data_IF_979756125346
#
_entry.id   IF_979756125346
#
_cell.length_a   1.000
_cell.length_b   1.000
_cell.length_c   1.000
_cell.angle_alpha   90.00
_cell.angle_beta   90.00
_cell.angle_gamma   90.00
#
_symmetry.space_group_name_H-M   'P 1'
#
loop_
_entity.id
_entity.type
_entity.pdbx_description
1 polymer ?
#
# COMPACT_ATOMS: atom_id res chain seq x y z
N UNK A 1 3.06 7.37 -26.71
CA UNK A 1 3.87 6.36 -25.76
C UNK A 1 4.89 6.76 -25.01
N UNK A 2 4.67 6.74 -23.76
CA UNK A 2 5.64 7.00 -22.99
C UNK A 2 7.23 6.04 -23.23
N UNK A 3 8.44 6.71 -23.65
CA UNK A 3 9.85 5.66 -24.02
C UNK A 3 10.10 5.21 -22.78
N UNK A 4 10.62 3.64 -23.35
CA UNK A 4 10.62 2.95 -21.92
C UNK A 4 11.87 3.31 -21.21
N UNK A 5 12.59 4.02 -21.46
CA UNK A 5 13.96 4.51 -21.30
C UNK A 5 13.29 5.53 -20.07
N UNK A 6 12.90 6.22 -20.42
CA UNK A 6 11.61 7.42 -19.12
C UNK A 6 11.05 6.54 -18.34
N UNK A 7 10.30 5.45 -18.30
CA UNK A 7 9.52 4.84 -17.34
C UNK A 7 10.49 4.07 -16.62
N UNK A 8 11.80 3.79 -17.70
CA UNK A 8 12.79 2.06 -16.33
C UNK A 8 13.55 3.70 -15.38
N UNK A 9 13.60 4.77 -15.78
CA UNK A 9 14.51 5.73 -14.75
C UNK A 9 13.42 6.01 -13.91
N UNK A 10 12.38 6.32 -14.07
CA UNK A 10 11.32 6.49 -13.16
C UNK A 10 10.73 5.68 -11.97
N UNK A 11 10.63 4.55 -12.74
CA UNK A 11 10.33 3.24 -11.62
C UNK A 11 11.51 3.18 -10.56
N UNK A 12 13.08 3.22 -11.71
CA UNK A 12 13.97 2.89 -10.35
C UNK A 12 14.25 3.69 -9.38
N UNK A 13 13.81 5.26 -9.53
CA UNK A 13 13.78 6.54 -8.58
C UNK A 13 12.48 6.05 -7.73
N UNK A 14 11.47 5.49 -8.03
CA UNK A 14 10.39 5.04 -7.08
C UNK A 14 10.47 3.82 -6.08
N UNK A 15 11.32 3.30 -7.24
CA UNK A 15 11.99 1.81 -6.31
C UNK A 15 12.75 2.36 -5.29
N UNK A 16 13.64 3.01 -5.80
CA UNK A 16 14.45 3.72 -4.27
C UNK A 16 13.75 4.42 -2.76
N UNK A 17 13.19 4.94 -3.34
CA UNK A 17 12.13 5.19 -2.02
C UNK A 17 11.40 4.38 -1.59
N UNK A 18 10.78 3.56 -2.30
CA UNK A 18 10.29 2.54 -1.29
C UNK A 18 10.63 1.52 -0.72
N UNK A 19 12.09 1.45 -1.20
CA UNK A 19 13.40 0.21 -0.18
C UNK A 19 13.62 1.14 0.89
N UNK A 20 14.13 2.55 0.75
CA UNK A 20 13.99 3.19 2.04
C UNK A 20 12.85 3.36 3.07
N UNK A 21 11.85 3.61 2.26
CA UNK A 21 10.62 3.48 3.51
C UNK A 21 10.82 1.77 3.79
N UNK A 22 10.82 0.77 3.49
CA UNK A 22 11.27 -0.32 3.76
C UNK A 22 12.06 -1.04 4.67
N UNK A 23 13.20 -0.36 4.75
CA UNK A 23 14.17 -0.52 5.44
C UNK A 23 13.92 0.39 6.80
N UNK A 24 13.38 1.50 6.44
CA UNK A 24 13.14 2.16 8.41
C UNK A 24 11.95 1.82 8.63
N UNK A 25 10.89 1.04 7.75
CA UNK A 25 10.05 0.17 9.08
C UNK A 25 10.82 -1.36 9.48
N UNK A 26 11.13 -1.93 9.09
CA UNK A 26 12.08 -2.43 9.38
C UNK A 26 13.46 -2.71 10.55
N UNK A 27 14.17 -1.46 10.90
CA UNK A 27 14.46 -0.81 11.72
C UNK A 27 13.73 -0.60 12.43
N UNK A 28 12.34 0.46 12.68
CA UNK A 28 11.40 0.94 13.81
C UNK A 28 10.79 -0.38 14.11
N UNK A 29 11.25 -1.78 13.38
CA UNK A 29 10.58 -2.58 14.15
C UNK A 29 10.97 -3.36 15.30
N UNK A 30 9.89 -3.77 16.52
CA UNK A 30 10.29 -3.62 17.72
C UNK A 30 9.66 -5.15 18.21
N UNK A 31 9.46 -6.07 19.10
CA UNK A 31 9.02 -7.49 19.65
C UNK A 31 7.81 -6.80 19.78
N UNK A 32 7.50 -5.54 20.68
CA UNK A 32 6.47 -4.83 21.13
C UNK A 32 4.96 -4.66 20.29
N UNK A 33 5.28 -4.21 18.81
CA UNK A 33 4.67 -4.11 17.57
C UNK A 33 4.73 -5.42 17.22
N UNK A 34 5.05 -6.53 16.89
CA UNK A 34 5.13 -7.40 16.47
C UNK A 34 3.44 -8.49 17.43
N UNK A 35 3.96 -8.67 18.38
CA UNK A 35 3.43 -9.15 19.59
C UNK A 35 1.65 -8.07 19.66
N UNK A 36 1.39 -7.01 18.97
CA UNK A 36 0.27 -6.34 18.88
C UNK A 36 -0.87 -7.33 17.86
N UNK A 37 -0.52 -8.49 17.58
CA UNK A 37 -1.23 -9.15 16.52
C UNK A 37 -1.91 -10.02 17.36
N UNK A 38 -3.33 -10.44 16.81
CA UNK A 38 -4.00 -11.46 17.67
C UNK A 38 -3.57 -12.66 17.90
N UNK A 39 -3.34 -12.78 19.70
CA UNK A 39 -2.43 -14.19 19.73
C UNK A 39 -2.83 -15.54 19.83
N UNK A 40 -4.61 -14.99 19.82
CA UNK A 40 -5.65 -16.37 19.97
C UNK A 40 -5.63 -16.94 18.68
N UNK A 41 -5.64 -16.20 17.66
CA UNK A 41 -5.98 -16.47 16.20
C UNK A 41 -4.05 -17.68 16.18
N UNK A 42 -3.19 -17.13 16.44
CA UNK A 42 -1.79 -18.25 16.29
C UNK A 42 -2.42 -19.30 17.11
N UNK A 43 -3.12 -19.55 18.11
CA UNK A 43 -2.99 -20.17 19.25
C UNK A 43 -3.87 -21.62 18.82
N UNK A 44 -5.24 -20.94 17.54
CA UNK A 44 -6.42 -21.67 17.55
C UNK A 44 -5.81 -22.55 16.38
N UNK A 45 -4.72 -22.09 15.44
CA UNK A 45 -4.41 -22.61 14.19
C UNK A 45 -2.77 -23.80 14.64
N UNK A 46 -2.94 -23.66 15.96
CA UNK A 46 -1.57 -24.61 16.42
C UNK A 46 -0.54 -24.70 16.53
N UNK A 47 -0.40 -22.96 16.34
CA UNK A 47 1.64 -22.88 16.11
C UNK A 47 1.70 -22.75 17.88
N UNK A 48 3.08 -23.94 17.78
CA UNK A 48 3.37 -24.06 19.02
C UNK A 48 5.32 -23.76 19.35
N UNK A 49 5.87 -24.00 17.84
CA UNK A 49 7.10 -22.92 17.95
C UNK A 49 7.74 -21.92 18.14
N UNK A 50 8.36 -21.46 18.95
CA UNK A 50 8.67 -20.16 19.16
C UNK A 50 9.01 -19.27 17.48
N UNK A 51 9.78 -19.95 16.61
CA UNK A 51 10.44 -19.23 15.66
C UNK A 51 8.93 -19.86 15.19
N UNK A 52 7.85 -20.22 14.67
CA UNK A 52 7.51 -20.66 13.48
C UNK A 52 6.64 -19.13 14.22
N UNK A 53 5.52 -19.19 15.49
CA UNK A 53 5.39 -17.74 15.57
C UNK A 53 5.76 -16.74 15.26
N UNK A 54 7.09 -16.06 15.48
CA UNK A 54 7.76 -14.88 15.06
C UNK A 54 7.41 -14.96 13.53
N UNK A 55 8.04 -15.93 12.29
CA UNK A 55 7.51 -16.08 11.48
C UNK A 55 6.47 -15.08 10.40
N UNK A 56 5.53 -16.26 11.39
CA UNK A 56 3.82 -15.58 10.80
C UNK A 56 4.01 -13.99 11.38
N UNK A 57 4.54 -14.10 12.33
CA UNK A 57 3.86 -12.40 12.40
C UNK A 57 4.87 -11.26 12.00
N UNK A 58 6.16 -11.69 12.10
CA UNK A 58 6.67 -10.77 10.74
C UNK A 58 6.63 -10.84 9.48
N UNK A 59 5.89 -11.68 8.79
CA UNK A 59 5.43 -12.29 7.54
C UNK A 59 3.97 -11.29 7.59
N UNK A 60 3.38 -11.33 8.25
CA UNK A 60 1.78 -10.71 8.40
C UNK A 60 2.06 -9.10 8.71
N UNK A 61 3.26 -8.73 9.31
CA UNK A 61 3.23 -7.10 9.52
C UNK A 61 4.31 -7.01 8.51
N UNK A 62 5.50 -7.15 7.23
CA UNK A 62 5.85 -6.66 6.52
C UNK A 62 4.61 -6.66 5.16
N UNK A 63 4.04 -8.15 5.10
CA UNK A 63 3.53 -8.19 4.13
C UNK A 63 2.12 -6.74 4.17
N UNK A 64 1.76 -6.74 5.25
CA UNK A 64 0.43 -5.28 5.51
C UNK A 64 0.99 -3.93 5.55
N UNK A 65 2.48 -3.84 5.64
CA UNK A 65 3.33 -2.41 5.48
C UNK A 65 3.69 -2.15 4.36
N UNK A 66 4.48 -3.45 3.63
CA UNK A 66 4.78 -3.28 2.23
C UNK A 66 3.66 -2.98 1.13
N UNK A 67 2.03 -3.42 1.14
CA UNK A 67 1.23 -3.06 0.53
C UNK A 67 0.68 -1.19 0.41
N UNK A 68 0.70 -0.79 1.94
CA UNK A 68 0.84 0.19 2.47
C UNK A 68 1.78 1.67 1.54
N UNK A 69 3.30 1.14 1.82
CA UNK A 69 4.24 1.39 1.52
C UNK A 69 3.68 1.61 -0.30
N UNK A 70 4.27 0.28 -0.61
CA UNK A 70 3.69 0.34 -2.58
C UNK A 70 2.68 1.39 -2.47
N UNK A 71 1.12 1.33 -1.94
CA UNK A 71 0.34 2.48 -2.87
C UNK A 71 1.14 3.80 -2.43
N UNK A 72 1.61 4.43 -1.54
CA UNK A 72 1.91 5.56 -1.24
C UNK A 72 3.33 5.76 -1.88
N UNK A 73 4.07 5.10 -2.45
CA UNK A 73 5.83 5.45 -2.73
C UNK A 73 6.03 5.15 -3.87
N UNK A 74 4.94 3.95 -4.34
CA UNK A 74 5.19 3.71 -6.16
C UNK A 74 4.13 3.94 -6.61
N UNK A 75 3.06 3.47 -6.56
CA UNK A 75 1.47 3.51 -7.13
C UNK A 75 1.31 5.21 -7.81
N UNK A 76 0.75 5.70 -6.48
CA UNK A 76 0.23 7.04 -6.40
C UNK A 76 1.50 8.09 -7.21
N UNK A 77 2.84 8.08 -7.10
CA UNK A 77 3.31 8.86 -7.76
C UNK A 77 3.44 8.49 -9.12
N UNK A 78 3.63 7.27 -9.35
CA UNK A 78 4.01 6.47 -10.75
C UNK A 78 2.38 6.83 -11.67
N UNK A 79 1.21 6.69 -10.99
CA UNK A 79 0.20 7.48 -11.81
C UNK A 79 -0.01 8.53 -12.30
N UNK A 80 0.71 9.51 -11.29
CA UNK A 80 0.64 10.81 -11.53
C UNK A 80 1.47 11.38 -11.86
N UNK A 81 2.72 10.80 -12.31
CA UNK A 81 3.88 11.00 -13.10
C UNK A 81 3.62 10.63 -14.94
N UNK A 82 3.16 9.35 -14.71
CA UNK A 82 2.52 8.63 -16.31
C UNK A 82 1.64 9.80 -16.59
N UNK A 83 0.41 10.03 -16.02
CA UNK A 83 -0.83 10.94 -16.45
C UNK A 83 -0.07 12.26 -16.92
N UNK A 84 0.76 13.01 -16.56
CA UNK A 84 1.81 14.55 -16.57
C UNK A 84 2.30 13.68 -17.78
N UNK A 85 3.31 12.71 -18.15
CA UNK A 85 4.16 12.90 -19.10
C UNK A 85 3.15 12.31 -20.50
N UNK A 86 1.91 11.30 -20.28
CA UNK A 86 1.15 11.47 -21.28
C UNK A 86 0.28 12.41 -21.85
N UNK A 87 0.24 13.58 -20.81
CA UNK A 87 -0.47 14.83 -21.29
C UNK A 87 -0.21 15.44 -22.49
N UNK A 88 -1.04 15.73 -23.59
CA UNK A 88 -1.31 16.07 -24.71
C UNK A 88 -1.39 17.87 -24.71
N UNK A 89 -1.21 18.88 -25.62
CA UNK A 89 -2.04 19.86 -25.50
C UNK A 89 -3.32 19.52 -25.20
N UNK A 90 -4.23 20.68 -24.38
CA UNK A 90 -5.37 21.04 -23.96
C UNK A 90 -5.54 20.05 -22.76
N UNK A 91 -4.61 19.36 -22.19
CA UNK A 91 -4.88 18.08 -20.73
C UNK A 91 -4.08 18.99 -20.04
N UNK A 92 -4.55 18.74 -18.94
CA UNK A 92 -4.07 19.11 -17.97
C UNK A 92 -4.08 18.45 -16.43
N UNK A 93 -2.54 17.96 -16.06
CA UNK A 93 -2.73 17.22 -14.88
C UNK A 93 -2.08 17.88 -13.69
N UNK A 94 -2.42 17.17 -12.64
CA UNK A 94 -1.96 17.93 -10.94
C UNK A 94 -2.48 17.05 -9.96
N UNK A 95 -1.73 17.44 -9.23
CA UNK A 95 -2.03 16.65 -7.58
C UNK A 95 -3.37 17.20 -7.25
N UNK A 96 -4.16 16.26 -6.63
CA UNK A 96 -5.35 16.43 -6.13
C UNK A 96 -5.39 18.01 -5.36
N UNK A 97 -6.56 18.58 -5.69
CA UNK A 97 -6.86 20.01 -4.75
C UNK A 97 -7.46 19.80 -3.40
N UNK A 98 -7.90 18.65 -2.60
CA UNK A 98 -8.55 18.15 -1.48
C UNK A 98 -8.28 16.48 -1.11
N UNK A 99 -8.95 16.54 0.16
CA UNK A 99 -8.98 14.76 0.52
C UNK A 99 -10.02 14.22 -0.90
N UNK A 100 -8.95 12.87 -0.66
CA UNK A 100 -10.04 12.02 -1.24
C UNK A 100 -9.67 11.81 -3.22
N UNK A 101 -8.73 12.98 -3.20
CA UNK A 101 -8.20 13.44 -4.94
C UNK A 101 -7.27 13.33 -4.71
N UNK A 102 -6.21 12.21 -5.23
CA UNK A 102 -5.26 11.92 -6.12
C UNK A 102 -4.22 12.90 -7.34
N UNK A 103 -5.19 12.74 -7.66
CA UNK A 103 -5.10 13.17 -9.04
C UNK A 103 -6.14 14.02 -9.62
N UNK A 104 -6.03 14.82 -10.45
CA UNK A 104 -6.49 16.18 -11.53
C UNK A 104 -6.05 15.70 -12.37
N UNK A 105 -7.57 15.49 -13.50
CA UNK A 105 -7.26 16.19 -14.93
C UNK A 105 -8.19 16.93 -15.53
N UNK A 106 -7.73 17.65 -16.23
CA UNK A 106 -9.13 18.65 -16.65
C UNK A 106 -8.47 18.64 -18.21
N UNK A 107 -9.58 18.93 -18.84
CA UNK A 107 -9.36 19.29 -20.43
C UNK A 107 -10.46 20.40 -20.10
N UNK A 108 -10.85 20.82 -21.57
CA UNK A 108 -12.06 21.93 -21.96
C UNK A 108 -12.76 21.42 -21.55
N UNK A 109 -13.61 20.51 -21.60
CA UNK A 109 -14.85 20.15 -21.00
C UNK A 109 -15.45 19.19 -20.21
N UNK A 110 -14.02 18.89 -19.88
CA UNK A 110 -14.45 17.42 -18.82
C UNK A 110 -12.86 17.89 -17.45
N UNK A 111 -13.98 17.07 -16.79
CA UNK A 111 -12.94 17.50 -15.17
C UNK A 111 -12.49 15.91 -14.51
N UNK A 112 -11.81 15.17 -13.97
CA UNK A 112 -11.69 14.19 -13.75
C UNK A 112 -11.13 14.32 -12.18
N UNK A 113 -11.87 13.76 -11.21
CA UNK A 113 -11.20 13.98 -9.89
C UNK A 113 -10.71 12.13 -9.75
N UNK A 114 -9.78 11.63 -9.27
CA UNK A 114 -9.62 10.51 -9.87
C UNK A 114 -8.66 10.51 -7.77
N UNK A 115 -9.06 9.20 -7.20
CA UNK A 115 -8.60 8.78 -5.94
C UNK A 115 -7.61 7.69 -5.79
N UNK A 116 -6.53 7.79 -5.90
CA UNK A 116 -5.64 6.30 -6.36
C UNK A 116 -5.96 5.44 -5.39
N UNK A 117 -5.71 4.36 -5.70
CA UNK A 117 -5.69 2.81 -4.71
C UNK A 117 -4.96 1.62 -5.15
N UNK A 118 -3.96 0.89 -4.18
CA UNK A 118 -3.11 -0.17 -4.66
C UNK A 118 -3.72 -1.24 -5.06
N UNK A 119 -5.18 -1.59 -4.46
CA UNK A 119 -5.78 -2.70 -4.86
C UNK A 119 -7.13 -3.02 -4.60
N UNK A 120 -7.97 -3.35 -5.39
CA UNK A 120 -9.25 -3.73 -5.33
C UNK A 120 -10.20 -3.83 -4.06
N UNK A 121 -8.98 -4.57 -3.17
CA UNK A 121 -9.51 -4.99 -1.90
C UNK A 121 -9.66 -4.04 -0.58
N UNK A 122 -9.37 -2.83 -0.65
CA UNK A 122 -9.52 -1.63 -0.14
C UNK A 122 -10.49 -1.32 0.67
N UNK A 123 -11.46 -1.56 -0.01
CA UNK A 123 -13.18 -0.80 0.01
C UNK A 123 -13.79 -1.71 1.02
N UNK A 124 -14.27 -1.41 1.82
CA UNK A 124 -15.47 -1.45 2.55
C UNK A 124 -16.68 -0.64 2.29
N UNK A 125 -18.09 -0.81 2.88
CA UNK A 125 -19.11 0.17 2.30
C UNK A 125 -19.28 1.34 3.43
N UNK A 126 -17.99 1.85 4.34
CA UNK A 126 -17.90 2.93 5.59
C UNK A 126 -16.72 4.01 4.37
N UNK A 127 -16.11 3.10 3.69
CA UNK A 127 -14.52 3.99 2.76
C UNK A 127 -15.21 4.44 1.99
N UNK A 128 -16.21 3.29 1.08
CA UNK A 128 -17.32 3.92 -0.28
C UNK A 128 -17.53 5.49 0.46
N UNK A 129 -18.75 5.22 1.08
CA UNK A 129 -19.76 6.20 1.44
C UNK A 129 -18.33 7.44 1.84
N UNK A 130 -17.63 7.27 2.95
CA UNK A 130 -16.60 8.63 2.51
C UNK A 130 -15.88 8.84 1.50
N UNK A 131 -15.41 8.42 0.33
CA UNK A 131 -15.22 8.63 -0.86
C UNK A 131 -16.08 9.33 -1.42
N UNK A 132 -17.50 8.98 -1.42
CA UNK A 132 -18.69 9.70 -1.94
C UNK A 132 -18.85 11.31 -1.78
N UNK A 133 -18.94 11.25 -0.62
CA UNK A 133 -18.77 12.17 0.38
C UNK A 133 -17.89 13.71 -0.51
N UNK A 134 -16.59 12.99 -0.23
CA UNK A 134 -15.20 13.79 -0.37
C UNK A 134 -15.45 14.60 -2.27
N UNK A 135 -15.85 13.35 -3.09
CA UNK A 135 -16.43 13.38 -4.32
C UNK A 135 -17.24 14.84 -4.89
N UNK A 136 -18.35 14.34 -3.32
CA UNK A 136 -19.63 15.52 -4.13
C UNK A 136 -19.26 16.92 -3.47
N UNK A 137 -18.35 17.01 -2.45
CA UNK A 137 -18.12 18.06 -2.06
C UNK A 137 -16.98 18.86 -3.04
N UNK A 138 -15.97 18.28 -3.38
CA UNK A 138 -15.15 18.67 -4.99
C UNK A 138 -15.63 18.97 -6.18
N UNK A 139 -16.70 18.11 -6.36
CA UNK A 139 -17.48 18.68 -7.42
C UNK A 139 -18.90 19.98 -7.21
N UNK A 140 -19.18 20.07 -6.15
CA UNK A 140 -19.71 21.42 -5.55
C UNK A 140 -18.81 22.52 -5.90
N UNK A 141 -17.58 22.26 -5.44
CA UNK A 141 -16.96 23.61 -5.55
C UNK A 141 -16.26 24.09 -6.57
N UNK A 142 -16.26 23.08 -7.45
CA UNK A 142 -15.68 23.09 -9.05
C UNK A 142 -17.11 23.35 -10.30
N UNK A 143 -18.48 23.64 -10.00
CA UNK A 143 -19.33 23.91 -10.26
C UNK A 143 -19.57 24.79 -11.07
N UNK A 144 -18.53 25.89 -10.84
CA UNK A 144 -18.41 27.36 -11.23
C UNK A 144 -17.68 26.86 -12.87
N UNK A 145 -17.01 25.77 -12.80
CA UNK A 145 -16.37 25.37 -14.00
C UNK A 145 -16.94 25.11 -15.28
N UNK A 146 -18.27 24.84 -15.12
CA UNK A 146 -18.90 24.42 -16.19
C UNK A 146 -18.42 23.09 -16.60
N UNK A 147 -17.74 22.04 -16.33
CA UNK A 147 -17.38 20.81 -16.78
C UNK A 147 -17.89 19.61 -16.64
N UNK A 148 -17.87 18.93 -17.38
CA UNK A 148 -18.88 17.83 -16.81
C UNK A 148 -17.22 17.02 -16.28
N UNK A 149 -17.94 16.28 -14.80
CA UNK A 149 -17.18 15.95 -13.69
C UNK A 149 -17.31 14.78 -13.32
N UNK A 150 -15.81 14.07 -13.65
CA UNK A 150 -15.65 12.19 -13.28
C UNK A 150 -15.45 12.12 -12.36
N UNK A 151 -16.26 11.45 -11.17
CA UNK A 151 -15.61 10.93 -10.33
C UNK A 151 -15.32 9.42 -10.48
N UNK A 152 -13.61 9.40 -10.42
CA UNK A 152 -13.19 7.75 -10.93
C UNK A 152 -11.96 7.58 -9.48
N UNK A 153 -12.36 6.56 -8.82
CA UNK A 153 -11.52 5.65 -7.94
C UNK A 153 -10.67 4.09 -8.84
N UNK A 154 -9.03 4.95 -8.92
CA UNK A 154 -8.51 4.35 -9.75
C UNK A 154 -7.31 2.90 -9.18
N UNK A 155 -7.28 1.78 -9.38
CA UNK A 155 -6.97 0.95 -8.89
C UNK A 155 -5.41 0.07 -9.64
N UNK A 156 -4.35 0.27 -8.93
CA UNK A 156 -3.07 -0.03 -9.87
C UNK A 156 -2.98 -1.44 -10.58
N UNK A 157 -4.05 -2.20 -9.83
CA UNK A 157 -4.20 -3.88 -10.11
C UNK A 157 -5.53 -4.05 -9.87
N UNK A 158 -5.66 -5.32 -10.41
CA UNK A 158 -6.63 -5.81 -10.50
C UNK A 158 -7.77 -5.74 -11.17
N UNK A 159 -9.04 -6.20 -11.34
CA UNK A 159 -10.04 -5.74 -11.81
C UNK A 159 -11.17 -5.71 -10.99
N UNK A 160 -12.14 -4.42 -11.74
CA UNK A 160 -13.04 -3.75 -11.34
C UNK A 160 -14.06 -3.96 -12.37
N UNK A 161 -15.46 -4.01 -12.19
CA UNK A 161 -16.72 -4.24 -12.91
C UNK A 161 -16.80 -2.49 -13.65
N UNK A 162 -17.46 -3.17 -15.10
CA UNK A 162 -17.54 -1.63 -15.40
C UNK A 162 -19.05 -1.05 -15.24
N UNK A 163 -18.57 0.45 -14.60
CA UNK A 163 -19.51 1.20 -13.90
C UNK A 163 -21.17 1.75 -15.62
N UNK A 164 -21.74 1.10 -15.33
CA UNK A 164 -22.74 1.43 -16.58
C UNK A 164 -23.11 2.58 -16.39
N UNK A 165 -23.09 3.56 -15.26
CA UNK A 165 -23.66 4.98 -15.29
C UNK A 165 -22.75 6.15 -14.90
N UNK A 166 -22.47 7.00 -15.74
CA UNK A 166 -21.78 7.88 -15.78
C UNK A 166 -21.67 8.67 -13.95
N UNK A 167 -22.68 8.74 -14.06
CA UNK A 167 -23.18 9.94 -12.53
C UNK A 167 -22.69 9.28 -11.58
N UNK A 168 -22.36 7.96 -11.43
CA UNK A 168 -21.96 7.19 -10.18
C UNK A 168 -20.31 7.48 -10.55
N UNK A 169 -19.48 6.78 -9.03
CA UNK A 169 -17.82 6.87 -8.80
C UNK A 169 -17.45 5.98 -10.12
N UNK A 170 -17.04 6.06 -10.64
CA UNK A 170 -16.31 5.31 -11.71
C UNK A 170 -15.35 4.25 -11.33
N UNK A 171 -15.28 2.90 -11.05
CA UNK A 171 -14.45 2.25 -10.41
C UNK A 171 -13.47 1.42 -11.70
N UNK A 172 -12.37 1.97 -12.27
CA UNK A 172 -11.10 1.82 -13.10
C UNK A 172 -10.13 0.88 -12.50
N UNK A 173 -9.46 -0.53 -13.00
CA UNK A 173 -8.64 -1.19 -12.23
C UNK A 173 -7.60 -1.75 -13.38
N UNK A 174 -6.51 -1.70 -12.94
CA UNK A 174 -5.61 -2.42 -13.85
C UNK A 174 -4.89 -1.64 -15.38
N UNK A 175 -5.38 -2.75 -16.63
CA UNK A 175 -5.51 -2.12 -17.74
C UNK A 175 -6.33 -0.79 -18.19
N UNK A 176 -7.73 -0.99 -17.36
CA UNK A 176 -8.61 0.45 -17.84
C UNK A 176 -8.07 1.63 -16.82
N UNK A 177 -7.71 1.01 -15.66
CA UNK A 177 -6.93 2.48 -15.14
C UNK A 177 -5.41 3.16 -15.40
N UNK A 178 -4.74 2.27 -15.84
CA UNK A 178 -3.37 2.58 -16.57
C UNK A 178 -4.09 3.63 -18.05
N UNK A 179 -5.21 2.99 -18.76
CA UNK A 179 -4.80 3.30 -20.05
C UNK A 179 -6.04 4.69 -19.73
N UNK A 180 -6.39 4.87 -18.87
CA UNK A 180 -7.36 6.40 -18.73
C UNK A 180 -5.97 7.55 -18.42
N UNK A 181 -4.89 6.98 -17.25
CA UNK A 181 -4.24 8.13 -17.66
C UNK A 181 -3.01 8.53 -18.87
N UNK A 182 -2.54 7.29 -19.25
CA UNK A 182 -1.95 7.59 -20.10
C UNK A 182 -2.26 7.55 -21.65
N UNK A 183 -3.27 6.43 -21.86
CA UNK A 183 -3.95 6.12 -23.18
C UNK A 183 -3.16 5.08 -24.04
N UNK A 184 -2.54 4.25 -23.16
CA UNK A 184 -1.63 3.02 -23.59
C UNK A 184 -1.84 1.75 -22.65
N UNK A 185 -3.05 1.04 -23.93
CA UNK A 185 -3.60 -0.16 -23.33
C UNK A 185 -2.32 -0.90 -22.54
N UNK A 186 -1.45 -1.39 -22.91
CA UNK A 186 -0.17 -2.13 -22.49
C UNK A 186 0.62 -1.36 -21.42
N UNK A 187 -0.07 -0.17 -21.03
CA UNK A 187 1.34 0.29 -19.98
C UNK A 187 1.29 -0.58 -18.87
N UNK A 188 0.20 -1.07 -17.86
CA UNK A 188 0.07 -2.22 -17.11
C UNK A 188 1.41 -2.67 -16.89
N UNK A 189 1.33 -3.44 -18.11
CA UNK A 189 2.25 -4.67 -18.54
C UNK A 189 3.69 -3.99 -18.64
N UNK A 190 4.18 -3.10 -18.75
CA UNK A 190 5.08 -2.45 -19.01
C UNK A 190 5.62 -1.54 -17.41
N UNK A 191 5.02 -1.57 -16.85
CA UNK A 191 5.26 -1.11 -15.28
C UNK A 191 5.85 -2.51 -14.91
N UNK A 192 5.10 -3.55 -14.76
CA UNK A 192 6.59 -4.74 -14.69
C UNK A 192 7.39 -4.81 -15.06
N UNK A 193 7.76 -4.81 -16.31
CA UNK A 193 8.51 -5.19 -17.05
C UNK A 193 9.88 -4.14 -16.68
N UNK A 194 9.42 -2.87 -16.37
CA UNK A 194 10.14 -1.77 -15.74
C UNK A 194 10.94 -1.81 -14.27
N UNK A 195 10.31 -2.75 -13.52
CA UNK A 195 10.02 -3.21 -12.12
C UNK A 195 11.61 -4.07 -12.31
N UNK A 196 11.32 -5.30 -13.25
CA UNK A 196 12.31 -6.50 -12.48
C UNK A 196 13.49 -6.08 -12.50
N UNK A 197 14.54 -5.45 -13.52
CA UNK A 197 15.62 -5.31 -12.86
C UNK A 197 16.35 -4.40 -12.24
N UNK A 198 15.50 -2.79 -11.40
CA UNK A 198 15.79 -2.37 -10.45
C UNK A 198 15.56 -2.73 -9.02
N UNK A 199 14.40 -4.09 -9.33
CA UNK A 199 13.62 -4.63 -7.73
C UNK A 199 14.99 -5.50 -7.62
N UNK A 200 15.46 -6.50 -8.40
CA UNK A 200 16.47 -7.22 -8.28
C UNK A 200 17.81 -6.74 -7.31
N UNK A 201 18.15 -5.77 -7.78
CA UNK A 201 20.09 -4.69 -6.92
C UNK A 201 19.27 -4.34 -5.78
N UNK A 202 18.04 -3.82 -4.87
CA UNK A 202 17.21 -4.29 -3.83
C UNK A 202 17.16 -5.21 -2.98
N UNK A 203 16.54 -6.62 -3.39
CA UNK A 203 16.53 -7.79 -2.93
C UNK A 203 17.42 -8.10 -1.85
N UNK A 204 18.11 -8.20 -2.32
CA UNK A 204 19.54 -9.43 -1.86
C UNK A 204 19.37 -8.30 -0.41
N UNK A 205 20.47 -6.92 -0.42
CA UNK A 205 20.01 -6.51 0.57
C UNK A 205 19.47 -5.91 2.04
N UNK A 206 17.58 -6.46 1.76
CA UNK A 206 16.64 -6.02 2.16
C UNK A 206 16.94 -7.65 2.60
N UNK A 207 16.67 -8.72 1.95
CA UNK A 207 16.24 -10.00 2.83
C UNK A 207 17.44 -10.20 3.62
N UNK A 208 18.80 -9.81 3.43
CA UNK A 208 20.34 -9.86 4.81
C UNK A 208 19.66 -9.07 6.05
N UNK A 209 18.60 -7.81 5.72
CA UNK A 209 18.59 -6.84 7.18
C UNK A 209 17.40 -7.67 7.40
N UNK A 210 16.16 -8.16 6.97
CA UNK A 210 15.32 -8.95 7.04
C UNK A 210 15.89 -10.28 8.28
N UNK A 211 16.54 -10.87 7.83
CA UNK A 211 17.42 -12.45 8.54
C UNK A 211 17.67 -11.52 9.44
N UNK A 212 18.68 -10.81 9.53
CA UNK A 212 18.96 -9.95 10.95
C UNK A 212 18.09 -9.46 12.01
N UNK A 213 17.09 -8.99 11.46
CA UNK A 213 16.33 -8.09 12.81
C UNK A 213 15.12 -9.61 12.87
N UNK A 214 15.15 -10.62 12.06
CA UNK A 214 13.89 -11.69 12.42
C UNK A 214 15.02 -12.18 13.85
N UNK A 215 16.71 -12.54 13.62
CA UNK A 215 17.24 -12.94 14.48
C UNK A 215 17.37 -12.44 16.05
N UNK A 216 17.15 -11.20 15.86
CA UNK A 216 17.22 -10.23 16.69
C UNK A 216 15.69 -10.30 17.14
N UNK A 217 14.91 -10.22 16.79
CA UNK A 217 13.57 -10.50 17.84
C UNK A 217 13.25 -11.85 18.24
N UNK A 218 13.69 -12.89 17.40
CA UNK A 218 13.28 -14.20 18.23
C UNK A 218 14.45 -14.30 19.22
N UNK A 219 15.15 -13.76 18.96
CA UNK A 219 16.27 -14.29 20.59
C UNK A 219 15.69 -13.64 21.70
N UNK A 220 15.06 -12.19 21.50
CA UNK A 220 14.58 -11.46 22.86
C UNK A 220 12.93 -12.46 22.85
N UNK A 221 12.20 -13.05 21.58
CA UNK A 221 11.02 -13.30 21.99
C UNK A 221 11.72 -14.99 22.85
N UNK A 222 12.61 -15.83 22.59
CA UNK A 222 13.18 -16.58 23.23
C UNK A 222 13.49 -16.72 25.02
N UNK A 223 14.18 -15.01 25.17
CA UNK A 223 14.11 -14.80 26.83
C UNK A 223 12.96 -14.43 27.26
N UNK A 224 12.19 -13.48 26.84
CA UNK A 224 11.01 -13.24 27.34
C UNK A 224 9.48 -14.37 27.66
N UNK A 225 9.61 -14.86 26.61
CA UNK A 225 8.26 -15.63 26.38
C UNK A 225 8.08 -17.29 25.93
N UNK A 226 9.36 -17.61 26.30
CA UNK A 226 9.96 -18.75 26.25
C UNK A 226 10.20 -19.87 27.64
N UNK A 227 9.86 -20.98 27.56
CA UNK A 227 10.06 -21.72 28.80
C UNK A 227 11.47 -22.02 28.29
N UNK A 228 11.73 -22.65 29.48
CA UNK A 228 13.07 -23.46 29.12
C UNK A 228 13.09 -24.79 29.06
N UNK A 229 11.84 -25.54 28.72
CA UNK A 229 11.29 -26.58 27.84
C UNK A 229 11.40 -26.11 26.18
N UNK A 230 11.51 -24.89 25.87
CA UNK A 230 11.49 -24.04 24.30
C UNK A 230 9.74 -24.22 24.12
N UNK A 231 9.08 -24.40 24.96
CA UNK A 231 7.19 -23.62 24.73
C UNK A 231 6.98 -22.46 24.72
N UNK A 232 5.91 -21.55 23.93
CA UNK A 232 5.84 -20.74 24.01
C UNK A 232 4.85 -20.43 25.76
N UNK A 233 5.48 -19.59 26.31
CA UNK A 233 4.34 -18.98 27.56
C UNK A 233 3.17 -17.96 27.00
N UNK A 234 1.93 -18.68 25.96
CA UNK A 234 0.86 -18.63 26.47
C UNK A 234 0.19 -17.33 26.70
N UNK A 235 0.48 -17.39 27.66
CA UNK A 235 -0.16 -16.75 29.11
C UNK A 235 0.11 -15.17 29.10
N UNK A 236 1.86 -15.78 28.99
CA UNK A 236 2.32 -14.05 29.52
C UNK A 236 2.36 -13.20 28.02
N UNK A 237 2.16 -13.74 26.45
CA UNK A 237 1.66 -13.37 25.32
C UNK A 237 0.45 -12.55 25.59
N UNK A 238 -0.69 -13.20 25.99
CA UNK A 238 -1.81 -12.89 26.13
C UNK A 238 -2.08 -11.70 26.65
N UNK A 239 -1.44 -11.78 28.08
CA UNK A 239 -1.35 -10.65 29.37
C UNK A 239 -0.58 -9.33 28.32
N UNK A 240 0.82 -9.44 27.82
CA UNK A 240 1.21 -8.53 26.99
C UNK A 240 -0.01 -8.10 26.12
N UNK A 241 -0.23 -8.57 25.32
CA UNK A 241 -1.13 -8.26 24.17
C UNK A 241 -2.75 -7.61 24.86
N UNK A 242 -2.90 -8.26 25.85
CA UNK A 242 -4.57 -7.84 26.24
C UNK A 242 -4.90 -7.53 27.32
N UNK A 243 -3.82 -7.75 28.41
CA UNK A 243 -4.32 -7.08 30.00
C UNK A 243 -4.29 -5.47 30.23
N UNK A 244 -5.25 -4.84 31.14
CA UNK A 244 -5.56 -3.32 31.36
C UNK A 244 -4.13 -2.84 31.75
N UNK A 245 -2.95 -3.67 32.77
CA UNK A 245 -1.92 -2.98 32.98
C UNK A 245 -1.09 -4.13 32.36
N UNK A 246 0.17 -3.44 31.65
CA UNK A 246 1.21 -3.86 30.91
C UNK A 246 1.82 -4.51 32.25
N UNK A 247 2.34 -6.00 31.95
CA UNK A 247 3.20 -6.66 33.15
C UNK A 247 4.37 -6.07 33.10
N UNK A 248 4.93 -5.78 34.25
CA UNK A 248 6.60 -5.30 34.51
C UNK A 248 7.50 -6.74 34.19
N UNK A 249 7.81 -5.84 33.00
CA UNK A 249 8.95 -7.25 32.46
C UNK A 249 9.78 -7.38 33.80
N UNK A 250 10.11 -8.97 34.29
CA UNK A 250 10.98 -9.16 34.97
C UNK A 250 12.17 -9.11 34.42
N UNK A 251 13.13 -8.46 34.38
CA UNK A 251 14.27 -9.14 33.66
C UNK A 251 14.76 -9.82 34.94
N UNK A 252 15.22 -10.89 34.09
CA UNK A 252 15.97 -11.98 35.10
C UNK A 252 17.24 -11.78 33.85
#
# INVERSE_FOLDING_TARGET
MIPAKKLAVKVSELLNVLYERRFAQLQALTLAKLLNKNPYLYRAIGVQRPDQYLDHLLSARISSSDETIFGNEFFEPLALWAANVSSGSGRRVSVGAGAGQDISIETETEYFAISVKSGTNIFNSQSDKGQKVEFDQIEARLKKLKKAFHKVVGFGYGRAPVSKNAKTIQKKAGQDFWELLTGEPEFYVRISDAIAKPAALHKSAFDEALQKKHSELLRQFMLDYVDVDGTVRWRDVVEFNSSRVKPKRTGK
#
